data_IF_790769191154
#
_entry.id   IF_790769191154
#
_cell.length_a   1.000
_cell.length_b   1.000
_cell.length_c   1.000
_cell.angle_alpha   90.00
_cell.angle_beta   90.00
_cell.angle_gamma   90.00
#
_symmetry.space_group_name_H-M   'P 1'
#
loop_
_entity.id
_entity.type
_entity.pdbx_description
1 polymer ?
#
# COMPACT_ATOMS: atom_id res chain seq x y z
N UNK A 1 -4.30 -14.67 21.17
CA UNK A 1 -4.89 -14.98 19.25
C UNK A 1 -5.94 -13.98 19.02
N UNK A 2 -5.82 -13.16 17.90
CA UNK A 2 -7.02 -11.74 17.76
C UNK A 2 -7.40 -12.85 16.80
N UNK A 3 -8.66 -12.80 16.56
CA UNK A 3 -9.55 -13.69 15.71
C UNK A 3 -9.71 -13.48 14.40
N UNK A 4 -9.84 -14.63 13.49
CA UNK A 4 -10.22 -14.04 11.98
C UNK A 4 -11.16 -12.94 12.07
N UNK A 5 -10.56 -11.81 11.80
CA UNK A 5 -11.33 -10.65 11.52
C UNK A 5 -11.77 -10.91 9.71
N UNK A 6 -12.83 -11.12 8.99
CA UNK A 6 -12.86 -10.46 7.81
C UNK A 6 -13.14 -9.50 7.28
N UNK A 7 -12.55 -9.32 5.94
CA UNK A 7 -12.91 -8.23 5.51
C UNK A 7 -13.39 -8.00 4.54
N UNK A 8 -13.77 -7.28 3.24
CA UNK A 8 -14.38 -7.01 2.21
C UNK A 8 -12.98 -6.69 1.43
N UNK A 9 -12.17 -7.32 0.99
CA UNK A 9 -11.22 -6.90 0.01
C UNK A 9 -11.00 -5.57 -0.92
N UNK A 10 -10.18 -4.83 -0.47
CA UNK A 10 -10.41 -3.31 -1.50
C UNK A 10 -9.72 -3.43 -2.65
N UNK A 11 -9.22 -4.61 -2.81
CA UNK A 11 -8.79 -4.90 -4.60
C UNK A 11 -9.76 -5.46 -5.53
N UNK A 12 -10.34 -6.56 -4.42
CA UNK A 12 -11.23 -7.76 -5.65
C UNK A 12 -12.90 -7.80 -4.91
N UNK A 13 -12.89 -7.39 -3.71
CA UNK A 13 -14.47 -7.18 -3.51
C UNK A 13 -14.47 -8.26 -2.26
N UNK A 14 -13.83 -9.57 -2.49
CA UNK A 14 -14.02 -10.44 -1.96
C UNK A 14 -14.11 -11.12 -0.12
N UNK A 15 -15.26 -11.24 0.04
CA UNK A 15 -15.35 -11.15 2.10
C UNK A 15 -14.56 -12.36 2.63
N UNK A 16 -13.42 -12.01 3.22
CA UNK A 16 -12.32 -13.13 3.05
C UNK A 16 -11.31 -12.61 4.88
N UNK A 17 -11.09 -13.60 5.56
CA UNK A 17 -9.74 -13.22 6.82
C UNK A 17 -9.01 -12.30 6.10
N UNK A 18 -8.88 -10.83 7.21
CA UNK A 18 -7.56 -9.73 6.70
C UNK A 18 -6.16 -10.04 6.95
N UNK A 19 -5.71 -10.50 5.42
CA UNK A 19 -4.68 -10.46 5.50
C UNK A 19 -3.12 -9.00 5.74
N UNK A 20 -3.74 -8.06 6.15
CA UNK A 20 -3.02 -6.87 6.19
C UNK A 20 -3.39 -5.82 5.57
N UNK A 21 -3.68 -4.43 5.50
CA UNK A 21 -4.00 -3.79 4.41
C UNK A 21 -5.41 -3.86 4.06
N UNK A 22 -6.49 -4.39 4.91
CA UNK A 22 -7.98 -4.84 4.47
C UNK A 22 -7.72 -5.43 3.10
N UNK A 23 -6.74 -6.62 2.77
CA UNK A 23 -6.87 -6.98 1.65
C UNK A 23 -6.95 -8.94 2.10
N UNK A 24 -7.01 -9.26 1.06
CA UNK A 24 -7.26 -10.98 0.75
C UNK A 24 -5.76 -11.64 0.56
N UNK A 25 -5.76 -13.30 0.85
CA UNK A 25 -4.61 -13.90 0.77
C UNK A 25 -3.82 -13.43 -0.90
N UNK A 26 -4.81 -13.38 -2.19
CA UNK A 26 -4.36 -13.31 -3.15
C UNK A 26 -3.71 -11.87 -3.59
N UNK A 27 -4.81 -10.92 -3.35
CA UNK A 27 -4.48 -9.34 -3.09
C UNK A 27 -2.81 -9.02 -2.74
N UNK A 28 -2.93 -9.69 -1.41
CA UNK A 28 -2.25 -9.14 -0.32
C UNK A 28 -0.31 -9.16 -0.40
N UNK A 29 0.15 -10.24 -1.87
CA UNK A 29 1.24 -9.80 -2.30
C UNK A 29 2.07 -9.12 -3.09
N UNK A 30 0.83 -9.25 -3.92
CA UNK A 30 0.90 -7.25 -4.85
C UNK A 30 1.40 -6.27 -4.07
N UNK A 31 0.22 -6.00 -3.05
CA UNK A 31 0.58 -4.56 -2.56
C UNK A 31 1.55 -4.65 -1.63
N UNK A 32 2.00 -5.74 -0.85
CA UNK A 32 3.35 -5.60 -0.20
C UNK A 32 4.54 -5.76 -1.34
N UNK A 33 4.56 -6.21 -2.21
CA UNK A 33 5.95 -5.80 -4.05
C UNK A 33 5.64 -3.98 -3.88
N UNK A 34 4.44 -4.04 -3.56
CA UNK A 34 4.14 -2.40 -4.12
C UNK A 34 4.65 -1.38 -3.09
N UNK A 35 4.57 -2.06 -2.15
CA UNK A 35 5.09 -1.19 -0.71
C UNK A 35 6.79 -0.77 -0.42
N UNK A 36 6.86 -2.33 -1.18
CA UNK A 36 8.67 -2.51 -0.54
C UNK A 36 9.59 -1.52 -1.42
N UNK A 37 8.68 -1.49 -2.76
CA UNK A 37 9.07 -0.36 -4.17
C UNK A 37 9.26 1.27 -3.58
N UNK A 38 7.97 1.37 -3.00
CA UNK A 38 7.30 2.70 -2.39
C UNK A 38 8.01 3.05 -1.66
N UNK A 39 8.48 1.94 -0.17
CA UNK A 39 9.53 2.37 0.88
C UNK A 39 10.57 2.22 0.66
N UNK A 40 11.53 1.72 -0.45
CA UNK A 40 12.56 1.58 -1.25
C UNK A 40 12.94 3.11 -1.96
N UNK A 41 12.21 3.42 -1.95
CA UNK A 41 11.87 4.81 -2.77
C UNK A 41 12.14 5.65 -1.81
N UNK A 42 10.99 6.44 -1.10
CA UNK A 42 10.75 7.41 -0.09
C UNK A 42 11.87 7.13 0.88
N UNK A 43 12.73 6.58 1.20
CA UNK A 43 13.79 6.20 2.30
C UNK A 43 15.23 6.36 1.39
N UNK A 44 15.39 6.84 0.44
CA UNK A 44 16.45 7.21 -0.66
C UNK A 44 16.36 8.85 -1.02
N UNK A 45 14.63 9.19 -0.99
CA UNK A 45 14.89 10.38 -1.53
C UNK A 45 14.26 11.41 -0.58
N UNK A 46 15.47 12.09 -0.93
CA UNK A 46 14.54 13.49 -0.04
C UNK A 46 13.35 14.53 -0.57
N UNK A 47 12.47 14.52 0.51
CA UNK A 47 10.87 15.29 -0.12
C UNK A 47 10.05 14.43 -1.23
N UNK A 48 10.27 13.21 -1.32
CA UNK A 48 9.93 12.80 -2.26
C UNK A 48 8.44 13.13 -2.09
N UNK A 49 7.75 12.97 -3.69
CA UNK A 49 6.17 13.67 -3.86
C UNK A 49 5.55 12.01 -4.11
N UNK A 50 3.90 12.37 -3.98
CA UNK A 50 3.47 11.04 -4.72
C UNK A 50 3.24 10.72 -6.15
N UNK A 51 2.97 12.17 -6.81
CA UNK A 51 3.74 11.89 -8.20
C UNK A 51 4.85 10.94 -9.22
N UNK A 52 5.68 11.67 -8.04
CA UNK A 52 7.45 11.51 -8.06
C UNK A 52 7.75 10.21 -8.11
N UNK A 53 6.94 9.72 -6.92
CA UNK A 53 6.80 8.26 -6.37
C UNK A 53 6.31 7.33 -7.11
N UNK A 54 5.05 7.50 -7.81
CA UNK A 54 4.43 6.90 -8.73
C UNK A 54 5.35 6.97 -10.37
N UNK A 55 5.72 7.85 -10.63
CA UNK A 55 6.69 7.44 -12.12
C UNK A 55 7.67 6.90 -11.46
N UNK A 56 8.32 6.52 -10.75
CA UNK A 56 9.79 5.86 -10.24
C UNK A 56 9.55 4.64 -9.28
N UNK A 57 8.38 4.40 -9.07
CA UNK A 57 8.55 3.14 -8.52
C UNK A 57 7.26 2.08 -9.81
N UNK A 58 6.16 2.78 -10.49
CA UNK A 58 5.43 2.29 -11.56
C UNK A 58 3.80 2.12 -10.54
N UNK A 59 4.00 2.43 -9.43
CA UNK A 59 3.10 1.88 -8.65
C UNK A 59 1.73 2.90 -8.48
N UNK A 60 0.55 2.69 -8.64
CA UNK A 60 -0.49 3.87 -8.67
C UNK A 60 -0.36 4.63 -8.08
N UNK A 61 -0.46 6.23 -8.78
CA UNK A 61 -1.45 7.03 -7.52
C UNK A 61 -2.08 6.54 -6.19
N UNK A 62 -2.95 5.71 -6.38
CA UNK A 62 -4.47 5.13 -5.45
C UNK A 62 -3.80 4.29 -4.47
N UNK A 63 -2.52 3.70 -4.73
CA UNK A 63 -2.48 2.70 -4.13
C UNK A 63 -1.22 3.16 -3.54
N UNK A 64 -0.34 4.50 -3.44
CA UNK A 64 0.53 5.23 -2.57
C UNK A 64 -0.39 5.74 -2.01
N UNK A 65 -1.44 6.43 -2.01
CA UNK A 65 -2.35 7.34 -1.23
C UNK A 65 -2.65 6.41 -0.42
N UNK A 66 -3.32 5.26 -0.36
CA UNK A 66 -3.57 4.24 0.14
C UNK A 66 -2.80 3.91 1.39
N UNK A 67 -1.16 3.77 0.86
CA UNK A 67 -0.14 3.50 2.31
C UNK A 67 0.02 4.72 2.64
N UNK A 68 -0.11 5.63 2.42
CA UNK A 68 0.14 6.71 3.49
C UNK A 68 -1.25 7.24 4.20
N UNK A 69 -2.23 6.89 3.92
CA UNK A 69 -3.61 6.70 4.49
C UNK A 69 -3.06 6.26 6.25
N UNK A 70 -3.02 4.92 5.51
CA UNK A 70 -2.63 3.60 6.45
C UNK A 70 -1.28 3.95 7.39
N UNK A 71 -0.86 5.29 6.99
CA UNK A 71 0.40 5.45 7.80
C UNK A 71 1.71 4.32 7.69
N UNK A 72 1.54 3.87 6.73
CA UNK A 72 2.38 2.36 6.26
C UNK A 72 3.73 2.98 5.55
N UNK A 73 3.81 4.68 5.13
CA UNK A 73 4.66 5.48 4.23
C UNK A 73 4.56 7.10 4.70
N UNK A 74 5.37 7.73 4.94
CA UNK A 74 5.61 9.23 4.67
C UNK A 74 5.62 9.71 4.06
N UNK A 75 4.90 10.77 3.14
CA UNK A 75 5.33 10.85 1.66
C UNK A 75 4.79 13.03 2.10
N UNK A 76 5.70 13.75 1.17
CA UNK A 76 5.04 15.15 0.99
C UNK A 76 4.30 15.26 0.06
N UNK A 77 2.89 16.00 0.78
CA UNK A 77 1.77 15.87 -0.01
C UNK A 77 2.16 17.46 -0.79
N UNK A 78 1.90 17.21 -2.13
CA UNK A 78 2.06 18.76 -2.83
C UNK A 78 0.74 19.20 -2.95
#
# INVERSE_FOLDING_TARGET
MKGNHKVWCDNCGKLTPNMGAGLCADCFPSYREDYIKVRQYVKGTHEATMIETSHATGVSINRIRKMVRERAISIKNT
#
